data_IF_439301365649
#
_entry.id   IF_439301365649
#
_cell.length_a   1.000
_cell.length_b   1.000
_cell.length_c   1.000
_cell.angle_alpha   90.00
_cell.angle_beta   90.00
_cell.angle_gamma   90.00
#
_symmetry.space_group_name_H-M   'P 1'
#
loop_
_entity.id
_entity.type
_entity.pdbx_description
1 polymer ?
#
# COMPACT_ATOMS: atom_id res chain seq x y z
N UNK A 1 3.31 23.90 2.79
CA UNK A 1 2.61 22.39 3.24
C UNK A 1 1.93 22.10 4.05
N UNK A 2 1.15 21.33 4.48
CA UNK A 2 0.75 20.85 5.71
C UNK A 2 0.51 19.01 5.48
N UNK A 3 0.96 18.40 6.29
CA UNK A 3 0.59 16.41 6.71
C UNK A 3 -0.65 16.44 6.69
N UNK A 4 -1.13 15.97 6.26
CA UNK A 4 -2.53 15.64 6.48
C UNK A 4 -2.67 14.19 6.11
N UNK A 5 -3.30 13.26 7.90
CA UNK A 5 -3.32 12.14 8.04
C UNK A 5 -5.21 11.46 7.77
N UNK A 6 -5.28 10.44 6.55
CA UNK A 6 -6.35 10.12 6.35
C UNK A 6 -6.34 9.05 7.80
N UNK A 7 -7.47 9.12 8.49
CA UNK A 7 -7.88 7.87 9.38
C UNK A 7 -9.63 7.31 8.96
N UNK A 8 -9.42 6.41 9.49
CA UNK A 8 -10.84 5.20 9.12
C UNK A 8 -10.76 4.74 7.70
N UNK A 9 -9.68 4.77 7.35
CA UNK A 9 -9.94 3.66 5.72
C UNK A 9 -10.96 4.59 4.83
N UNK A 10 -11.46 3.34 4.48
CA UNK A 10 -12.83 3.72 3.48
C UNK A 10 -14.33 4.43 4.16
N UNK A 11 -14.52 4.12 5.36
CA UNK A 11 -15.39 4.46 5.82
C UNK A 11 -16.59 3.10 6.41
N UNK A 12 -15.64 1.67 6.02
CA UNK A 12 -16.48 1.16 5.57
C UNK A 12 -16.37 -0.28 5.86
N UNK A 13 -16.91 -1.23 6.39
CA UNK A 13 -16.32 -2.73 6.68
C UNK A 13 -15.90 -3.12 5.31
N UNK A 14 -15.29 -5.01 5.68
CA UNK A 14 -14.37 -5.43 4.33
C UNK A 14 -13.54 -4.50 3.21
N UNK A 15 -13.23 -3.70 3.12
CA UNK A 15 -12.41 -2.73 2.64
C UNK A 15 -10.66 -2.80 3.49
N UNK A 16 -9.54 -3.58 2.85
CA UNK A 16 -8.57 -2.86 2.93
C UNK A 16 -7.63 -1.79 3.51
N UNK A 17 -6.77 -1.15 3.85
CA UNK A 17 -6.36 -0.24 4.07
C UNK A 17 -5.59 0.09 2.47
N UNK A 18 -4.96 -0.63 1.60
CA UNK A 18 -4.34 -0.65 0.09
C UNK A 18 -5.25 0.22 -0.46
N UNK A 19 -7.24 -0.58 -0.20
CA UNK A 19 -8.43 0.53 -0.84
C UNK A 19 -8.51 1.75 -0.79
N UNK A 20 -8.13 2.01 0.95
CA UNK A 20 -8.59 3.63 1.15
C UNK A 20 -7.25 4.33 0.85
N UNK A 21 -6.37 4.20 0.85
CA UNK A 21 -4.86 4.86 0.31
C UNK A 21 -5.30 5.30 -1.45
N UNK A 22 -5.91 3.94 -2.28
CA UNK A 22 -5.93 3.79 -3.45
C UNK A 22 -7.05 5.32 -4.03
N UNK A 23 -8.15 4.86 -3.13
CA UNK A 23 -9.22 6.48 -3.04
C UNK A 23 -8.68 7.74 -2.80
N UNK A 24 -7.73 7.84 -1.68
CA UNK A 24 -7.60 8.78 -1.19
C UNK A 24 -6.59 9.86 -1.96
N UNK A 25 -6.00 8.86 -2.53
CA UNK A 25 -4.82 9.45 -3.66
C UNK A 25 -5.33 9.81 -5.15
N UNK A 26 -6.79 9.14 -5.45
CA UNK A 26 -7.73 9.92 -6.66
C UNK A 26 -8.15 10.77 -6.10
N UNK A 27 -8.74 11.14 -5.28
CA UNK A 27 -9.57 12.30 -4.23
C UNK A 27 -8.67 13.23 -4.16
N UNK A 28 -7.86 12.91 -3.92
CA UNK A 28 -6.30 14.72 -4.09
C UNK A 28 -5.36 14.60 -5.14
N UNK A 29 -5.66 13.88 -6.37
CA UNK A 29 -4.90 14.29 -7.67
C UNK A 29 -3.47 13.68 -7.01
N UNK A 30 -3.06 12.93 -6.91
CA UNK A 30 -1.61 12.35 -6.40
C UNK A 30 -0.90 11.46 -7.16
N UNK A 31 -0.05 12.11 -7.48
CA UNK A 31 0.92 11.79 -8.52
C UNK A 31 1.25 9.93 -8.26
N UNK A 32 1.42 9.34 -7.10
CA UNK A 32 2.59 8.35 -7.05
C UNK A 32 1.23 8.16 -5.21
N UNK A 33 1.35 6.98 -5.06
CA UNK A 33 1.50 5.91 -3.55
C UNK A 33 2.69 5.16 -3.64
N UNK A 34 3.20 5.50 -2.48
CA UNK A 34 4.21 5.02 -1.90
C UNK A 34 4.09 3.87 -0.59
N UNK A 35 4.05 3.04 -0.83
CA UNK A 35 3.45 1.64 0.20
C UNK A 35 4.71 1.24 0.72
N UNK A 36 4.44 1.68 2.40
CA UNK A 36 5.93 1.28 3.35
C UNK A 36 4.78 -0.37 3.37
N UNK A 37 5.90 -1.66 2.93
CA UNK A 37 5.51 -3.11 3.70
C UNK A 37 6.87 -2.87 4.51
N UNK A 38 6.77 -3.88 5.19
CA UNK A 38 7.80 -4.65 6.13
C UNK A 38 8.87 -5.62 4.92
N UNK A 39 8.65 -5.56 3.99
CA UNK A 39 9.58 -6.22 2.66
C UNK A 39 9.73 -4.86 1.77
N UNK A 40 11.28 -5.40 1.11
CA UNK A 40 11.83 -3.83 0.29
C UNK A 40 11.26 -4.26 -0.90
N UNK A 41 10.40 -5.23 -1.46
CA UNK A 41 9.65 -4.67 -2.68
C UNK A 41 8.69 -5.79 -3.19
N UNK A 42 8.57 -5.94 -4.41
CA UNK A 42 7.40 -6.85 -4.09
C UNK A 42 8.12 -8.06 -5.07
N UNK A 43 7.69 -9.24 -4.31
CA UNK A 43 8.07 -10.73 -4.66
C UNK A 43 7.43 -11.13 -5.34
N UNK A 44 7.65 -12.67 -6.32
CA UNK A 44 6.88 -13.40 -6.83
C UNK A 44 6.27 -14.57 -5.81
N UNK A 45 6.63 -14.84 -4.43
CA UNK A 45 5.99 -15.25 -3.62
C UNK A 45 6.61 -14.62 -2.21
N UNK A 46 5.76 -15.23 -1.02
CA UNK A 46 6.44 -14.66 0.36
C UNK A 46 7.67 -15.04 1.01
N UNK A 47 9.38 -14.07 1.10
CA UNK A 47 10.22 -14.35 1.38
C UNK A 47 10.58 -15.17 2.33
N UNK A 48 9.50 -14.58 3.14
CA UNK A 48 9.71 -15.10 4.62
C UNK A 48 9.10 -16.60 4.86
N UNK A 49 8.51 -17.16 3.97
CA UNK A 49 8.20 -18.40 3.78
C UNK A 49 8.74 -19.35 2.62
N UNK A 50 9.10 -18.59 1.74
CA UNK A 50 9.79 -19.53 0.60
C UNK A 50 11.14 -18.71 0.68
N UNK A 51 12.38 -19.30 0.83
CA UNK A 51 14.08 -18.77 0.46
C UNK A 51 14.22 -18.61 -1.09
N UNK A 52 13.40 -19.35 -1.82
CA UNK A 52 13.87 -19.14 -3.49
C UNK A 52 12.93 -17.77 -4.25
N UNK A 53 12.17 -17.46 -3.07
CA UNK A 53 11.43 -16.14 -3.53
C UNK A 53 12.39 -14.88 -4.65
N UNK A 54 11.71 -14.62 -5.55
CA UNK A 54 12.46 -13.85 -6.53
C UNK A 54 11.62 -12.33 -6.64
N UNK A 55 12.68 -11.23 -6.32
CA UNK A 55 11.79 -9.77 -6.37
C UNK A 55 12.21 -9.77 -7.62
N UNK A 56 11.14 -8.39 -8.23
CA UNK A 56 11.00 -8.38 -9.63
C UNK A 56 11.52 -6.76 -9.84
N UNK A 57 12.45 -6.59 -10.09
CA UNK A 57 13.40 -5.23 -10.71
C UNK A 57 12.16 -4.27 -11.49
#
# INVERSE_FOLDING_TARGET
GMVVFFAGGTGHPYFSTDTGVALRAIEMDADAILLAKAIDGVYDSDPKTNPAAKKYD
#
